data_IF_701906088709
#
_entry.id   IF_701906088709
#
_cell.length_a   1.000
_cell.length_b   1.000
_cell.length_c   1.000
_cell.angle_alpha   90.00
_cell.angle_beta   90.00
_cell.angle_gamma   90.00
#
_symmetry.space_group_name_H-M   'P 1'
#
loop_
_entity.id
_entity.type
_entity.pdbx_description
1 polymer ?
#
# COMPACT_ATOMS: atom_id res chain seq x y z
N UNK A 1 5.63 -17.58 2.99
CA UNK A 1 4.63 -16.78 3.58
C UNK A 1 4.47 -15.97 1.92
N UNK A 2 2.71 -15.40 1.94
CA UNK A 2 2.46 -15.27 0.91
C UNK A 2 1.23 -13.72 1.84
N UNK A 3 1.29 -12.63 1.02
CA UNK A 3 0.82 -11.09 1.34
C UNK A 3 -0.40 -11.40 0.48
N UNK A 4 -2.33 -11.54 1.46
CA UNK A 4 -3.00 -11.49 0.73
C UNK A 4 -4.11 -10.18 0.44
N UNK A 5 -4.10 -9.51 1.11
CA UNK A 5 -4.63 -8.09 1.36
C UNK A 5 -3.78 -6.78 1.89
N UNK A 6 -4.27 -5.48 1.98
CA UNK A 6 -3.69 -4.93 2.50
C UNK A 6 -4.55 -3.64 2.96
N UNK A 7 -4.38 -3.59 3.80
CA UNK A 7 -6.00 -2.37 4.46
C UNK A 7 -4.86 -1.06 4.60
N UNK A 8 -5.76 0.29 3.94
CA UNK A 8 -4.80 1.45 4.14
C UNK A 8 -5.95 2.57 4.79
N UNK A 9 -6.28 2.68 5.98
CA UNK A 9 -7.04 3.80 6.65
C UNK A 9 -6.67 5.01 7.03
N UNK A 10 -7.20 6.26 6.98
CA UNK A 10 -6.18 7.29 7.17
C UNK A 10 -4.45 7.34 6.85
N UNK A 11 -4.15 6.45 6.12
CA UNK A 11 -2.90 6.83 5.85
C UNK A 11 -2.39 7.74 4.40
N UNK A 12 -1.69 8.44 4.40
CA UNK A 12 -0.87 9.17 2.96
C UNK A 12 -2.65 9.63 2.58
N UNK A 13 -2.66 9.15 1.32
CA UNK A 13 -3.76 9.12 0.65
C UNK A 13 -4.67 8.67 0.30
N UNK A 14 -4.93 7.51 1.41
CA UNK A 14 -5.86 6.90 1.54
C UNK A 14 -6.59 6.95 2.56
N UNK A 15 -8.21 6.97 2.11
CA UNK A 15 -9.59 7.22 3.42
C UNK A 15 -9.68 5.80 4.14
N UNK A 16 -10.08 5.03 3.37
CA UNK A 16 -10.21 3.55 3.75
C UNK A 16 -10.36 2.83 2.47
N UNK A 17 -9.14 1.81 2.00
CA UNK A 17 -9.00 1.30 0.82
C UNK A 17 -8.05 -0.14 1.43
N UNK A 18 -8.82 -1.12 0.54
CA UNK A 18 -8.49 -2.63 0.64
C UNK A 18 -7.78 -2.86 -0.84
N UNK A 19 -6.22 -3.30 -1.10
CA UNK A 19 -5.98 -3.44 -1.69
C UNK A 19 -5.60 -5.53 -2.11
N UNK A 20 -5.96 -5.73 -2.46
CA UNK A 20 -6.10 -7.59 -3.06
C UNK A 20 -5.02 -7.65 -3.85
N UNK A 21 -4.05 -8.93 -3.21
CA UNK A 21 -3.12 -9.60 -3.73
C UNK A 21 -2.74 -10.91 -4.90
N UNK A 22 -2.78 -11.01 -6.14
CA UNK A 22 -2.62 -12.15 -6.76
C UNK A 22 -1.27 -12.90 -6.63
N UNK A 23 -0.96 -13.42 -7.33
CA UNK A 23 0.42 -14.39 -8.38
C UNK A 23 1.12 -13.16 -8.27
N UNK A 24 0.63 -12.06 -9.30
CA UNK A 24 0.86 -11.07 -9.90
C UNK A 24 0.04 -9.98 -9.83
N UNK A 25 0.11 -8.77 -9.21
CA UNK A 25 -0.37 -7.18 -9.20
C UNK A 25 0.53 -6.37 -9.81
N UNK A 26 0.16 -5.51 -10.26
CA UNK A 26 1.06 -4.13 -10.62
C UNK A 26 0.44 -3.12 -10.68
N UNK A 27 0.54 -1.91 -9.77
CA UNK A 27 -0.27 -0.78 -9.38
C UNK A 27 0.20 -0.08 -10.81
N UNK A 28 -0.35 0.30 -11.17
CA UNK A 28 -0.27 1.50 -12.24
C UNK A 28 -1.14 2.88 -12.56
N UNK A 29 -1.07 3.82 -12.96
CA UNK A 29 -1.62 4.60 -12.50
C UNK A 29 -0.55 6.51 -12.99
N UNK A 30 -1.23 7.61 -13.36
CA UNK A 30 -0.64 8.65 -13.27
C UNK A 30 0.30 8.99 -12.29
N UNK A 31 1.59 9.96 -12.52
CA UNK A 31 1.92 10.46 -11.13
C UNK A 31 1.60 11.07 -10.30
N UNK A 32 1.86 10.77 -8.74
CA UNK A 32 1.59 11.10 -7.32
C UNK A 32 0.05 10.37 -7.23
N UNK A 33 -0.44 9.39 -8.64
CA UNK A 33 -1.86 8.72 -8.15
C UNK A 33 -1.10 7.51 -6.83
N UNK A 34 -0.17 7.90 -5.71
CA UNK A 34 -0.50 7.33 -4.82
C UNK A 34 0.24 5.87 -4.63
N UNK A 35 0.43 5.63 -5.47
CA UNK A 35 1.47 3.71 -5.92
C UNK A 35 2.63 4.00 -5.29
N UNK A 36 3.55 4.65 -5.00
CA UNK A 36 4.48 4.79 -3.94
C UNK A 36 3.82 4.26 -2.35
N UNK A 37 2.84 6.07 -2.34
CA UNK A 37 2.09 5.30 -0.93
C UNK A 37 1.78 3.88 -0.55
N UNK A 38 1.21 3.18 -1.42
CA UNK A 38 0.30 1.85 -1.18
C UNK A 38 2.20 0.77 -1.10
N UNK A 39 2.75 1.04 -1.56
CA UNK A 39 4.18 0.22 -1.49
C UNK A 39 5.39 0.83 0.20
N UNK A 40 4.96 2.09 0.71
CA UNK A 40 4.66 2.71 1.54
C UNK A 40 4.10 1.70 3.32
N UNK A 41 2.83 1.66 2.65
CA UNK A 41 2.11 1.48 3.62
C UNK A 41 2.26 -0.53 3.83
N UNK A 42 2.59 -1.09 2.86
CA UNK A 42 3.31 -2.63 2.84
C UNK A 42 4.95 -2.47 3.75
N UNK A 43 5.56 -1.54 3.63
CA UNK A 43 6.81 -1.35 4.36
C UNK A 43 6.50 -1.49 5.98
N UNK A 44 5.71 -0.50 6.39
CA UNK A 44 5.15 0.15 7.47
C UNK A 44 4.72 -0.98 7.99
N UNK A 45 3.71 -1.53 7.98
CA UNK A 45 3.24 -3.37 8.52
C UNK A 45 4.20 -4.02 8.77
N UNK A 46 5.44 -4.45 8.30
CA UNK A 46 6.71 -4.90 8.87
C UNK A 46 7.38 -4.37 10.11
N UNK A 47 7.10 -3.38 10.44
CA UNK A 47 7.43 -3.15 11.23
C UNK A 47 8.60 -1.71 11.54
N UNK A 48 8.95 -1.16 10.15
CA UNK A 48 9.98 -0.34 9.59
C UNK A 48 9.13 1.03 9.72
N UNK A 49 9.55 1.79 10.39
CA UNK A 49 9.49 2.93 10.63
C UNK A 49 9.40 3.79 9.47
N UNK A 50 8.46 4.45 8.97
CA UNK A 50 8.49 5.27 7.85
C UNK A 50 8.42 6.65 8.32
N UNK A 51 9.46 7.59 7.72
CA UNK A 51 9.22 9.00 8.24
C UNK A 51 7.48 9.22 7.81
N UNK A 52 6.77 9.89 8.44
CA UNK A 52 5.18 10.76 8.31
C UNK A 52 5.76 11.63 7.51
#
# INVERSE_FOLDING_TARGET
MRLKSLSLKNFRCFTDEEIEFDDYTALVGANNAGKSAALAGMIFTNGFPIEI
#
